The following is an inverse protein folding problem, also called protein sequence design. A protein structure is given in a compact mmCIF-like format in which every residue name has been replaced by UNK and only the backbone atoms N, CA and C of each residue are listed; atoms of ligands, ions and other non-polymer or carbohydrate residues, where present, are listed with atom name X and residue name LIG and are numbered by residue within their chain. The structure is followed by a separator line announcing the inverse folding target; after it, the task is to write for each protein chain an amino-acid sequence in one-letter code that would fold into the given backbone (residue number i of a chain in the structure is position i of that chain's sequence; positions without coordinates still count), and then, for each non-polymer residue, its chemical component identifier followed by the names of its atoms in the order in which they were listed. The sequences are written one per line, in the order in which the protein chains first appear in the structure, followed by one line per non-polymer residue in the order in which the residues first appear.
data_IF_870211129904
#
_entry.id   IF_870211129904
#
_cell.length_a   1.000
_cell.length_b   1.000
_cell.length_c   1.000
_cell.angle_alpha   90.00
_cell.angle_beta   90.00
_cell.angle_gamma   90.00
#
_symmetry.space_group_name_H-M   'P 1'
#
loop_
_entity.id
_entity.type
_entity.pdbx_description
1 polymer ?
#
# COMPACT_ATOMS: atom_id res chain seq x y z
N UNK A 1 -17.64 23.81 9.65
CA UNK A 1 -17.16 22.63 9.11
C UNK A 1 -16.75 22.25 10.12
N UNK A 2 -17.15 21.22 10.86
CA UNK A 2 -16.47 20.64 12.05
C UNK A 2 -15.21 20.15 12.34
N UNK A 3 -14.66 19.52 11.27
CA UNK A 3 -13.34 19.03 10.83
C UNK A 3 -12.05 20.25 10.68
N UNK A 4 -10.97 20.54 11.08
CA UNK A 4 -9.84 20.94 10.51
C UNK A 4 -9.23 20.64 9.23
N UNK A 5 -8.98 21.09 8.09
CA UNK A 5 -8.45 20.40 7.03
C UNK A 5 -7.13 20.71 7.25
N UNK A 6 -6.05 19.95 6.93
CA UNK A 6 -4.51 20.46 6.25
C UNK A 6 -4.09 19.96 5.13
N UNK A 7 -3.41 20.02 4.48
CA UNK A 7 -2.80 19.31 3.47
C UNK A 7 -1.36 18.47 4.39
N UNK A 8 -1.09 17.50 3.81
CA UNK A 8 0.11 16.16 4.53
C UNK A 8 1.48 17.25 4.85
N UNK A 9 1.69 16.82 6.43
CA UNK A 9 3.00 17.22 6.44
C UNK A 9 3.88 16.32 7.36
N UNK A 10 4.99 16.28 7.15
CA UNK A 10 5.92 15.47 7.64
C UNK A 10 5.64 14.47 9.09
N UNK A 11 5.29 15.79 10.04
CA UNK A 11 4.69 15.69 11.42
C UNK A 11 3.38 14.59 11.19
N UNK A 12 2.63 15.04 10.41
CA UNK A 12 1.83 13.84 10.53
C UNK A 12 1.35 12.46 10.48
N UNK A 13 2.96 12.34 9.93
CA UNK A 13 3.04 11.10 9.78
C UNK A 13 2.69 9.54 10.52
N UNK A 14 3.06 9.73 11.96
CA UNK A 14 3.04 9.04 12.93
C UNK A 14 1.52 8.78 13.22
N UNK A 15 0.77 10.13 13.23
CA UNK A 15 -0.67 10.34 13.56
C UNK A 15 -1.59 9.43 12.32
N UNK A 16 -1.31 9.80 11.11
CA UNK A 16 -1.84 8.88 10.27
C UNK A 16 -1.79 7.62 10.65
N UNK A 17 -0.30 6.87 10.84
CA UNK A 17 0.12 6.06 10.97
C UNK A 17 -0.62 5.06 12.03
N UNK A 18 -1.45 5.89 13.15
CA UNK A 18 -2.18 4.95 14.49
C UNK A 18 -4.14 5.04 14.07
N UNK A 19 -4.57 6.16 12.65
CA UNK A 19 -5.44 5.79 12.42
C UNK A 19 -5.48 3.87 11.37
N UNK A 20 -4.38 4.29 10.72
CA UNK A 20 -4.21 2.69 10.12
C UNK A 20 -4.14 1.51 11.11
N UNK A 21 -3.32 1.57 12.46
CA UNK A 21 -3.27 1.08 13.31
C UNK A 21 -4.64 -0.12 14.08
N UNK A 22 -5.66 1.64 13.81
CA UNK A 22 -7.08 1.32 14.41
C UNK A 22 -7.61 0.71 13.93
N UNK A 23 -7.45 0.36 12.88
CA UNK A 23 -8.19 0.00 11.45
C UNK A 23 -8.60 -1.54 11.71
N UNK A 24 -7.30 -1.95 12.06
CA UNK A 24 -7.23 -3.69 12.78
C UNK A 24 -8.15 -4.34 13.76
N UNK A 25 -8.84 -2.95 14.35
CA UNK A 25 -9.48 -3.77 15.33
C UNK A 25 -11.27 -3.90 14.83
N UNK A 26 -11.42 -3.26 13.39
CA UNK A 26 -12.71 -3.68 13.05
C UNK A 26 -13.13 -3.78 11.35
N UNK A 27 -11.88 -3.77 10.65
CA UNK A 27 -11.45 -4.39 9.30
C UNK A 27 -10.26 -4.70 9.01
N UNK A 28 -10.49 -5.75 7.57
CA UNK A 28 -9.26 -5.99 7.07
C UNK A 28 -9.03 -4.52 6.34
N UNK A 29 -8.05 -4.06 7.02
CA UNK A 29 -7.09 -2.38 6.26
C UNK A 29 -7.48 -2.19 4.81
N UNK A 30 -8.19 -1.49 4.22
CA UNK A 30 -8.25 -0.32 2.81
C UNK A 30 -6.40 -0.13 2.48
N UNK A 31 -6.08 0.39 3.29
CA UNK A 31 -4.59 0.61 3.69
C UNK A 31 -3.48 0.66 4.86
N UNK A 32 -2.69 -0.30 4.75
CA UNK A 32 -2.03 -1.29 5.79
C UNK A 32 -0.78 -0.65 6.38
N UNK A 33 -0.19 -0.87 7.24
CA UNK A 33 0.74 -0.37 8.10
C UNK A 33 2.85 -0.89 6.79
N UNK A 34 2.44 -1.61 6.00
CA UNK A 34 3.54 -1.79 5.25
C UNK A 34 3.63 -1.32 3.84
N UNK A 35 2.41 -0.55 3.78
CA UNK A 35 1.87 0.30 2.62
C UNK A 35 2.34 1.58 3.08
N UNK A 36 1.97 1.99 4.18
CA UNK A 36 1.92 3.31 4.35
C UNK A 36 3.68 3.31 4.45
N UNK A 37 4.63 2.57 5.23
CA UNK A 37 5.91 2.61 4.90
C UNK A 37 6.70 2.88 4.02
N UNK A 38 6.01 1.76 3.32
CA UNK A 38 6.56 1.67 2.00
C UNK A 38 6.69 2.54 1.11
N UNK A 39 5.30 3.32 1.04
CA UNK A 39 5.01 4.64 -0.06
C UNK A 39 5.83 5.79 0.38
N UNK A 40 6.31 5.70 2.42
CA UNK A 40 6.53 6.70 2.32
C UNK A 40 8.52 6.52 2.41
N UNK A 41 8.84 5.78 2.53
CA UNK A 41 10.38 4.68 2.53
C UNK A 41 11.06 4.60 1.13
N UNK A 42 10.43 4.26 0.46
CA UNK A 42 10.79 3.99 -1.17
C UNK A 42 10.12 4.98 -2.38
N UNK A 43 8.93 5.12 -2.50
CA UNK A 43 8.25 5.54 -3.63
C UNK A 43 8.75 7.01 -4.22
N UNK A 44 9.33 7.84 -3.09
CA UNK A 44 9.54 9.20 -3.51
C UNK A 44 11.19 9.02 -4.45
N UNK A 45 11.77 8.34 -3.63
CA UNK A 45 13.44 7.90 -4.31
C UNK A 45 12.65 6.96 -5.86
N UNK A 46 12.52 5.74 -5.74
CA UNK A 46 11.75 4.78 -6.84
C UNK A 46 10.78 5.10 -7.96
N UNK A 47 9.86 6.88 -7.52
CA UNK A 47 8.84 7.04 -8.74
C UNK A 47 9.40 8.07 -8.74
N UNK A 48 10.13 8.75 -8.47
CA UNK A 48 11.34 10.50 -8.39
C UNK A 48 9.98 11.67 -8.00
N UNK A 49 8.95 11.32 -6.97
CA UNK A 49 7.61 12.12 -6.67
C UNK A 49 7.41 12.35 -5.54
N UNK A 50 9.16 13.31 -4.61
CA UNK A 50 9.29 13.31 -3.20
C UNK A 50 8.46 14.47 -2.47
N UNK A 51 7.37 14.85 -3.69
CA UNK A 51 6.67 15.91 -2.80
C UNK A 51 4.76 15.50 -3.39
N UNK A 52 4.41 14.19 -3.90
CA UNK A 52 3.14 13.45 -4.23
C UNK A 52 2.21 13.89 -2.73
N UNK A 53 2.72 13.84 -1.97
CA UNK A 53 1.75 13.63 -0.25
C UNK A 53 1.44 14.37 0.08
N UNK A 54 2.71 16.35 0.14
CA UNK A 54 2.77 17.08 0.49
C UNK A 54 1.31 18.38 -0.23
N UNK A 55 1.10 17.56 -1.67
CA UNK A 55 -0.25 18.08 -2.30
C UNK A 55 -1.63 17.03 -2.83
N UNK A 56 -1.48 15.87 -2.21
CA UNK A 56 -2.28 15.10 -2.57
C UNK A 56 -3.06 14.33 -1.59
N UNK A 57 -2.15 14.62 -0.35
CA UNK A 57 -2.94 14.06 0.66
C UNK A 57 -3.44 15.22 1.76
N UNK A 58 -4.96 14.65 2.41
CA UNK A 58 -5.91 15.94 2.83
C UNK A 58 -5.75 14.58 4.55
N UNK A 59 -5.26 16.00 5.29
CA UNK A 59 -5.88 15.80 6.83
C UNK A 59 -6.44 16.23 7.36
N UNK A 60 -7.38 15.67 8.36
CA UNK A 60 -8.73 15.86 9.29
C UNK A 60 -8.65 16.14 10.93
N UNK A 61 -8.48 17.00 11.13
CA UNK A 61 -8.19 17.10 12.56
C UNK A 61 -9.70 17.38 13.37
N UNK A 62 -9.88 17.10 14.42
CA UNK A 62 -10.80 17.78 15.42
C UNK A 62 -10.26 17.68 17.07
N UNK A 63 -10.73 18.52 17.06
CA UNK A 63 -9.68 19.34 18.31
C UNK A 63 -8.04 19.35 18.14
N UNK A 64 -7.56 19.41 17.42
CA UNK A 64 -6.35 19.60 17.05
C UNK A 64 -5.41 18.02 16.65
N UNK A 65 -6.42 16.84 16.77
CA UNK A 65 -6.26 15.38 16.48
C UNK A 65 -6.47 15.33 15.33
N UNK A 66 -5.26 14.57 14.65
CA UNK A 66 -5.62 13.81 13.48
C UNK A 66 -6.99 12.80 13.27
N UNK A 67 -8.21 12.36 13.06
CA UNK A 67 -8.83 11.66 13.00
C UNK A 67 -9.38 10.95 11.75
N UNK A 68 -8.68 11.71 10.44
CA UNK A 68 -9.59 11.45 9.10
C UNK A 68 -8.30 11.78 8.25
N UNK A 69 -8.28 10.64 7.03
CA UNK A 69 -7.33 11.28 6.29
C UNK A 69 -7.47 10.83 4.74
N UNK A 70 -7.88 11.20 3.70
CA UNK A 70 -7.46 11.21 2.53
C UNK A 70 -6.24 10.37 1.67
N UNK A 71 -5.74 9.44 1.72
CA UNK A 71 -4.04 9.25 1.27
C UNK A 71 -3.95 8.23 0.37
N UNK A 72 -2.58 8.19 -0.27
CA UNK A 72 -2.31 7.70 -1.44
C UNK A 72 -1.27 7.27 -1.41
N UNK A 73 -0.43 6.47 -2.53
CA UNK A 73 0.78 6.01 -2.59
C UNK A 73 2.21 6.90 -3.02
N UNK A 74 1.72 8.05 -2.45
CA UNK A 74 2.63 9.16 -3.31
C UNK A 74 3.24 9.36 -4.35
N UNK A 75 2.13 9.22 -5.06
CA UNK A 75 2.05 9.30 -6.46
C UNK A 75 0.85 10.65 -7.45
N UNK A 76 0.73 10.23 -8.50
CA UNK A 76 -0.07 10.85 -9.16
C UNK A 76 -1.15 9.85 -9.63
N UNK A 77 -1.41 8.54 -9.63
CA UNK A 77 -1.97 7.85 -9.92
C UNK A 77 -3.42 7.72 -10.28
N UNK A 78 -4.15 8.61 -9.38
CA UNK A 78 -5.89 8.63 -9.18
C UNK A 78 -6.16 7.74 -8.32
N UNK A 79 -5.22 6.89 -7.32
CA UNK A 79 -5.55 6.22 -6.40
C UNK A 79 -6.06 6.94 -5.37
N UNK A 80 -7.31 6.63 -4.67
CA UNK A 80 -7.48 7.25 -3.05
C UNK A 80 -8.14 6.50 -2.41
N UNK A 81 -7.66 6.01 -0.56
CA UNK A 81 -7.70 5.71 0.04
C UNK A 81 -8.31 6.28 1.51
N UNK A 82 -9.23 5.78 2.51
CA UNK A 82 -10.00 6.67 3.21
C UNK A 82 -9.51 6.39 4.95
N UNK A 83 -9.04 6.91 5.51
CA UNK A 83 -8.79 6.30 6.96
C UNK A 83 -9.63 6.93 8.33
N UNK A 84 -9.79 6.47 9.35
CA UNK A 84 -10.03 6.62 9.95
C UNK A 84 -10.25 6.61 11.52
N UNK A 85 -10.42 7.22 12.73
CA UNK A 85 -9.66 6.88 13.65
C UNK A 85 -10.76 6.02 14.54
N UNK A 86 -11.76 6.20 14.01
CA UNK A 86 -13.10 4.84 14.57
C UNK A 86 -13.94 4.26 13.41
N UNK A 87 -14.50 3.26 13.11
CA UNK A 87 -15.87 3.03 12.49
C UNK A 87 -16.99 4.00 12.49
N UNK A 88 -17.15 4.76 13.25
CA UNK A 88 -18.53 5.18 14.20
C UNK A 88 -18.08 6.75 13.03
N UNK A 89 -16.75 7.29 12.92
CA UNK A 89 -16.42 8.44 11.92
C UNK A 89 -16.50 8.50 10.58
N UNK A 90 -15.95 6.73 9.79
CA UNK A 90 -16.26 6.41 9.07
C UNK A 90 -17.57 6.79 8.40
N UNK A 91 -18.87 6.46 9.32
CA UNK A 91 -20.15 7.46 8.92
C UNK A 91 -20.71 8.45 9.29
N UNK A 92 -19.88 9.71 9.35
CA UNK A 92 -20.11 11.13 9.26
C UNK A 92 -20.36 11.49 8.04
N UNK A 93 -21.35 11.83 7.48
CA UNK A 93 -21.65 12.56 6.66
C UNK A 93 -21.14 14.06 5.84
N UNK A 94 -20.72 14.93 7.12
CA UNK A 94 -20.33 16.03 6.42
C UNK A 94 -18.70 15.78 6.21
N UNK A 95 -17.97 14.94 6.86
CA UNK A 95 -16.91 14.33 6.48
C UNK A 95 -16.64 13.88 5.79
N UNK A 96 -17.27 12.59 5.54
CA UNK A 96 -17.35 12.28 4.02
C UNK A 96 -17.26 12.65 2.74
N UNK A 97 -18.86 14.18 3.10
CA UNK A 97 -18.62 14.95 1.36
C UNK A 97 -17.41 15.51 1.01
N UNK A 98 -16.84 15.77 2.07
CA UNK A 98 -15.75 16.90 1.72
C UNK A 98 -14.27 15.75 1.30
N UNK A 99 -14.03 14.96 2.08
CA UNK A 99 -13.52 14.20 1.76
C UNK A 99 -13.30 13.41 -0.07
N UNK A 100 -14.50 13.51 0.24
CA UNK A 100 -14.98 12.69 -1.84
C UNK A 100 -14.59 14.15 -2.94
N UNK A 101 -14.97 15.34 -2.04
CA UNK A 101 -14.50 16.17 -3.17
C UNK A 101 -13.12 16.48 -2.72
N UNK A 102 -12.33 16.56 -1.86
CA UNK A 102 -10.77 16.49 -1.98
C UNK A 102 -10.25 15.35 -3.16
N UNK A 103 -10.86 14.43 -2.92
CA UNK A 103 -10.60 13.03 -3.75
C UNK A 103 -10.59 13.21 -5.25
N UNK A 104 -11.48 13.75 -5.39
CA UNK A 104 -11.96 14.06 -6.78
C UNK A 104 -10.92 15.70 -7.35
N UNK A 105 -10.38 16.68 -6.66
CA UNK A 105 -10.42 17.75 -7.33
C UNK A 105 -8.51 17.64 -6.67
N UNK A 106 -7.82 16.83 -5.44
CA UNK A 106 -6.57 16.77 -5.50
C UNK A 106 -5.83 15.56 -5.03
N UNK A 107 -6.80 14.22 -5.60
CA UNK A 107 -6.09 13.20 -5.56
C UNK A 107 -6.37 12.59 -6.97
N UNK A 108 -6.33 13.28 -7.61
CA UNK A 108 -6.99 12.70 -9.51
C UNK A 108 -5.34 12.81 -9.94
N UNK A 109 -5.50 11.63 -10.82
CA UNK A 109 -4.84 11.26 -12.15
C UNK A 109 -5.08 12.26 -13.66
N UNK A 110 -4.51 12.56 -14.53
CA UNK A 110 -5.08 13.09 -15.51
C UNK A 110 -4.42 11.27 -16.68
N UNK A 111 -5.37 11.10 -17.58
CA UNK A 111 -5.99 9.92 -18.71
C UNK A 111 -4.68 10.41 -19.70
N UNK A 112 -4.51 10.27 -21.18
CA UNK A 112 -3.00 10.37 -21.88
C UNK A 112 -3.87 11.64 -22.42
N UNK A 113 -5.29 11.65 -22.50
CA UNK A 113 -5.35 12.61 -23.21
C UNK A 113 -4.88 14.02 -22.39
N UNK A 114 -4.80 14.01 -21.55
CA UNK A 114 -4.19 15.25 -20.74
C UNK A 114 -5.31 16.63 -20.30
N UNK A 115 -6.98 15.85 -20.37
CA UNK A 115 -7.48 16.53 -20.07
C UNK A 115 -8.81 15.61 -18.95
N UNK A 116 -9.30 14.24 -19.02
CA UNK A 116 -9.58 13.87 -18.26
C UNK A 116 -9.15 13.66 -17.00
N UNK A 117 -9.82 14.08 -16.07
CA UNK A 117 -9.18 13.85 -14.65
C UNK A 117 -10.11 12.26 -14.10
N UNK A 118 -9.28 11.67 -13.40
CA UNK A 118 -9.98 10.41 -12.75
C UNK A 118 -9.68 10.13 -10.94
N UNK A 119 -10.39 9.56 -10.26
CA UNK A 119 -9.72 8.90 -9.29
C UNK A 119 -10.33 7.73 -9.17
N UNK A 120 -9.88 6.77 -8.32
CA UNK A 120 -10.61 5.49 -7.58
C UNK A 120 -10.47 5.62 -6.43
N UNK A 121 -11.39 5.16 -5.52
CA UNK A 121 -11.55 4.87 -4.20
C UNK A 121 -12.14 3.89 -4.24
N UNK A 122 -10.90 3.21 -2.81
CA UNK A 122 -11.44 1.86 -2.27
C UNK A 122 -12.41 1.86 -1.51
N UNK A 123 -13.52 1.17 -1.40
CA UNK A 123 -14.68 1.93 -0.36
C UNK A 123 -14.57 0.11 0.04
N UNK A 124 -14.11 -0.16 1.60
CA UNK A 124 -14.36 -1.80 1.82
C UNK A 124 -16.22 -1.74 2.92
N UNK A 125 -16.31 -3.24 3.01
CA UNK A 125 -18.03 -3.60 2.63
C UNK A 125 -18.49 -3.12 3.96
N UNK A 126 -17.80 -3.01 5.31
CA UNK A 126 -18.61 -2.56 6.33
C UNK A 126 -18.50 -0.79 6.09
N UNK A 127 -18.50 -0.25 5.08
CA UNK A 127 -18.26 1.49 5.11
C UNK A 127 -19.85 1.46 4.12
N UNK A 128 -21.27 1.17 4.50
CA UNK A 128 -22.03 1.54 3.48
C UNK A 128 -22.38 2.63 3.34
N UNK A 129 -21.87 3.67 4.55
CA UNK A 129 -22.46 4.94 4.39
C UNK A 129 -21.56 5.59 3.14
N UNK A 130 -20.21 5.21 2.92
CA UNK A 130 -19.30 6.04 1.80
C UNK A 130 -19.62 5.46 0.48
N UNK A 131 -20.23 4.00 0.75
CA UNK A 131 -20.64 3.58 -0.42
C UNK A 131 -21.46 4.58 -0.95
N UNK A 132 -22.36 4.49 -0.34
CA UNK A 132 -24.14 5.45 -1.34
C UNK A 132 -24.00 6.42 -1.06
N UNK A 133 -22.70 7.35 -0.40
CA UNK A 133 -22.51 8.84 -1.01
C UNK A 133 -20.86 8.50 -2.42
N UNK A 134 -20.23 7.89 -2.45
CA UNK A 134 -19.70 8.10 -3.98
C UNK A 134 -20.28 7.97 -4.72
N UNK A 135 -21.21 6.61 -4.23
CA UNK A 135 -22.71 6.34 -5.85
C UNK A 135 -23.30 7.68 -6.09
N UNK A 136 -23.87 8.31 -5.01
CA UNK A 136 -24.97 9.32 -5.39
C UNK A 136 -23.34 10.91 -6.06
N UNK A 137 -22.54 10.51 -5.78
CA UNK A 137 -21.69 11.80 -6.13
C UNK A 137 -20.87 11.32 -7.47
N UNK A 138 -21.50 10.28 -8.08
CA UNK A 138 -20.99 10.19 -9.72
C UNK A 138 -19.92 9.02 -9.99
N UNK A 139 -19.31 8.32 -8.65
CA UNK A 139 -18.89 7.36 -9.03
C UNK A 139 -19.22 5.94 -9.32
N UNK A 140 -18.55 5.47 -10.26
CA UNK A 140 -18.88 3.71 -10.60
C UNK A 140 -18.20 2.52 -10.44
N UNK A 141 -19.11 1.82 -9.75
CA UNK A 141 -18.54 0.54 -9.03
C UNK A 141 -17.14 -0.26 -10.57
N UNK A 142 -16.50 -0.47 -10.32
CA UNK A 142 -15.65 -1.07 -10.92
C UNK A 142 -15.81 -3.23 -10.98
N UNK A 143 -15.31 -4.01 -11.81
CA UNK A 143 -15.55 -5.09 -11.56
C UNK A 143 -14.30 -6.05 -11.21
N UNK A 144 -13.29 -4.77 -10.61
CA UNK A 144 -12.15 -5.38 -9.52
C UNK A 144 -12.04 -4.35 -8.35
N UNK A 145 -11.47 -5.15 -8.19
CA UNK A 145 -10.58 -4.50 -6.65
C UNK A 145 -9.40 -5.57 -6.22
N UNK A 146 -9.78 -4.80 -4.37
CA UNK A 146 -8.27 -5.49 -4.03
C UNK A 146 -8.64 -7.08 -2.89
N UNK A 147 -8.35 -7.99 -2.97
CA UNK A 147 -8.58 -8.81 -2.21
C UNK A 147 -7.30 -8.90 -0.85
N UNK A 148 -7.47 -10.13 -0.11
CA UNK A 148 -7.06 -9.84 1.74
C UNK A 148 -6.33 -11.35 1.62
N UNK A 149 -5.30 -11.66 0.85
CA UNK A 149 -4.89 -13.08 1.45
C UNK A 149 -4.14 -12.96 2.75
N UNK A 150 -4.47 -14.17 3.63
CA UNK A 150 -3.44 -14.37 4.85
C UNK A 150 -3.39 -15.68 4.83
N UNK A 151 -2.09 -15.89 4.76
CA UNK A 151 -1.62 -16.95 5.53
C UNK A 151 -1.73 -17.87 7.13
N UNK A 152 -2.84 -17.95 7.59
CA UNK A 152 -3.06 -18.55 9.11
C UNK A 152 -1.60 -19.32 9.67
N UNK A 153 -1.18 -19.03 10.59
CA UNK A 153 -0.52 -19.24 11.59
C UNK A 153 -0.83 -20.74 12.00
N UNK A 154 -0.55 -21.86 12.43
CA UNK A 154 -0.27 -23.29 12.80
C UNK A 154 0.66 -23.62 14.34
N UNK A 155 0.32 -24.17 15.23
CA UNK A 155 1.34 -24.96 15.62
C UNK A 155 2.32 -25.21 15.73
N UNK A 156 2.49 -25.55 14.56
CA UNK A 156 3.81 -26.14 13.94
C UNK A 156 4.44 -24.77 12.70
N UNK A 157 5.81 -24.50 12.84
CA UNK A 157 6.80 -24.09 12.28
C UNK A 157 6.35 -25.00 10.66
N UNK A 158 6.55 -24.18 10.10
CA UNK A 158 6.59 -24.57 8.33
C UNK A 158 7.98 -24.72 8.26
N UNK A 159 8.10 -26.03 7.21
CA UNK A 159 9.26 -26.64 6.55
C UNK A 159 10.10 -25.66 5.34
N UNK A 160 10.74 -25.19 5.14
CA UNK A 160 11.54 -24.32 5.33
C UNK A 160 12.78 -25.27 4.26
N UNK A 161 12.24 -25.41 2.54
CA UNK A 161 13.41 -26.22 1.59
C UNK A 161 14.01 -25.34 0.89
N UNK A 162 15.24 -25.24 0.71
CA UNK A 162 15.76 -24.26 -0.03
C UNK A 162 16.89 -25.63 -1.57
N UNK A 163 16.92 -25.14 -3.13
CA UNK A 163 17.58 -26.09 -3.71
C UNK A 163 18.53 -25.99 -3.02
N UNK A 164 19.60 -27.20 -3.41
CA UNK A 164 21.13 -27.18 -2.72
C UNK A 164 22.20 -26.03 -3.30
N UNK A 165 22.76 -25.98 -2.54
CA UNK A 165 23.94 -24.67 -1.97
C UNK A 165 23.13 -23.05 -1.68
N UNK A 166 21.55 -22.76 -1.92
CA UNK A 166 21.16 -22.05 -1.67
C UNK A 166 21.11 -21.47 -0.27
N UNK A 167 21.01 -20.48 0.54
CA UNK A 167 20.54 -19.96 1.43
C UNK A 167 19.98 -18.62 1.61
N UNK A 168 19.52 -18.08 2.70
CA UNK A 168 18.59 -17.31 3.03
C UNK A 168 19.35 -16.49 4.39
N UNK A 169 19.43 -15.14 4.32
CA UNK A 169 20.04 -14.54 4.81
C UNK A 169 19.40 -12.95 5.52
N UNK A 170 19.76 -11.93 6.05
CA UNK A 170 18.01 -11.31 6.53
C UNK A 170 19.17 -9.39 6.56
N UNK A 171 18.60 -8.78 6.33
CA UNK A 171 18.94 -7.46 6.49
C UNK A 171 20.25 -6.92 6.66
N UNK A 172 20.64 -7.46 8.03
CA UNK A 172 21.90 -7.47 8.59
C UNK A 172 22.96 -7.55 8.03
N UNK A 173 23.04 -8.24 6.91
CA UNK A 173 23.97 -8.66 6.23
C UNK A 173 23.93 -8.24 4.81
N UNK A 174 22.53 -8.19 3.96
CA UNK A 174 22.56 -7.56 2.73
C UNK A 174 22.29 -6.08 2.14
N UNK A 175 23.60 -5.74 1.51
CA UNK A 175 23.28 -4.24 1.37
C UNK A 175 22.22 -3.84 0.15
N UNK A 176 21.97 -2.49 0.12
CA UNK A 176 20.83 -2.29 -0.18
C UNK A 176 20.36 -2.39 -1.91
N UNK A 177 21.79 -2.41 -2.58
CA UNK A 177 21.39 -2.75 -4.28
C UNK A 177 20.67 -4.65 -4.29
N UNK A 178 20.79 -5.10 -3.24
CA UNK A 178 20.80 -7.06 -3.39
C UNK A 178 19.06 -7.10 -3.88
N UNK A 179 18.30 -5.81 -2.46
CA UNK A 179 16.97 -5.90 -2.64
C UNK A 179 16.71 -5.10 -3.76
N UNK A 180 17.44 -3.65 -4.52
CA UNK A 180 17.08 -3.17 -5.34
C UNK A 180 17.11 -3.91 -6.77
N UNK A 181 18.21 -4.41 -7.52
CA UNK A 181 18.53 -5.38 -8.18
C UNK A 181 17.49 -6.68 -8.10
N UNK A 182 16.88 -7.55 -6.94
CA UNK A 182 16.18 -7.87 -7.34
C UNK A 182 15.05 -7.73 -7.38
N UNK A 183 14.32 -6.67 -6.81
CA UNK A 183 13.30 -6.05 -7.06
C UNK A 183 13.06 -5.89 -8.67
N UNK A 184 13.58 -4.33 -9.43
CA UNK A 184 13.84 -4.28 -10.61
C UNK A 184 13.77 -5.33 -11.47
N UNK A 185 14.35 -6.73 -11.21
CA UNK A 185 14.07 -7.79 -12.10
C UNK A 185 13.26 -8.83 -12.04
N UNK A 186 12.77 -8.87 -10.68
CA UNK A 186 11.30 -9.49 -10.51
C UNK A 186 10.50 -8.87 -11.37
N UNK A 187 10.24 -7.39 -11.25
CA UNK A 187 8.88 -6.81 -11.22
C UNK A 187 8.88 -6.21 -13.18
N UNK A 188 10.49 -6.29 -13.63
CA UNK A 188 10.70 -5.61 -14.91
C UNK A 188 10.84 -4.32 -15.20
N UNK A 189 11.51 -3.28 -14.19
CA UNK A 189 11.88 -2.40 -14.64
C UNK A 189 12.86 -2.47 -15.40
N UNK A 190 12.92 -1.56 -15.98
CA UNK A 190 14.25 -1.57 -17.07
C UNK A 190 14.23 0.14 -17.50
N UNK A 191 15.35 0.58 -18.25
CA UNK A 191 15.62 1.34 -19.16
C UNK A 191 15.71 2.54 -17.87
N UNK A 192 15.04 3.93 -18.99
CA UNK A 192 15.32 5.28 -17.84
C UNK A 192 14.56 5.35 -16.61
N UNK A 193 13.97 4.24 -16.20
CA UNK A 193 12.40 4.72 -14.86
C UNK A 193 13.39 4.67 -14.23
N UNK A 194 13.04 6.19 -13.14
CA UNK A 194 13.99 6.46 -11.62
C UNK A 194 14.16 5.08 -10.93
N UNK A 195 13.51 3.90 -10.54
CA UNK A 195 13.70 3.18 -10.22
C UNK A 195 15.11 2.16 -10.43
N UNK A 196 15.55 2.53 -11.54
CA UNK A 196 16.63 1.65 -12.64
C UNK A 196 17.92 2.99 -11.41
N UNK A 197 17.80 4.26 -11.38
CA UNK A 197 18.77 4.44 -11.06
C UNK A 197 18.90 4.67 -9.58
N UNK A 198 17.84 5.21 -8.59
CA UNK A 198 17.76 5.65 -7.71
C UNK A 198 17.22 3.93 -6.55
N UNK A 199 16.78 2.99 -7.34
CA UNK A 199 16.91 1.69 -6.80
C UNK A 199 17.27 1.41 -5.41
N UNK A 200 18.69 1.28 -5.26
CA UNK A 200 19.18 1.45 -4.25
C UNK A 200 19.03 2.52 -2.62
N UNK A 201 18.94 3.46 -3.20
CA UNK A 201 18.63 4.87 -2.11
C UNK A 201 17.30 4.66 -1.78
N UNK A 202 16.64 4.26 -2.43
CA UNK A 202 15.03 3.75 -2.00
C UNK A 202 14.84 2.89 -1.12
N UNK A 203 15.25 1.23 -1.18
CA UNK A 203 15.60 1.16 0.09
C UNK A 203 16.50 1.00 0.72
N UNK A 204 17.26 1.82 0.82
CA UNK A 204 18.15 1.98 2.00
C UNK A 204 17.15 3.12 2.48
N UNK A 205 16.34 4.30 1.91
CA UNK A 205 15.14 4.83 2.52
C UNK A 205 14.65 3.82 3.08
N UNK A 206 13.95 3.03 2.63
CA UNK A 206 13.19 2.54 3.19
C UNK A 206 13.21 1.25 4.77
N UNK A 207 14.61 1.23 4.87
CA UNK A 207 15.14 0.88 6.30
C UNK A 207 14.91 1.65 7.34
N UNK A 208 14.84 2.78 7.15
CA UNK A 208 14.87 3.64 8.01
C UNK A 208 13.63 3.53 8.68
N UNK A 209 12.67 3.15 8.06
CA UNK A 209 11.37 3.31 8.64
C UNK A 209 10.85 2.50 10.09
N UNK A 210 10.09 3.28 10.43
CA UNK A 210 9.56 2.96 11.69
C UNK A 210 9.55 1.67 12.33
N UNK A 211 9.07 0.48 11.58
CA UNK A 211 8.56 -0.68 11.77
C UNK A 211 9.62 -1.42 10.71
N UNK A 212 10.25 -1.16 10.41
CA UNK A 212 11.81 -1.73 9.52
C UNK A 212 12.47 -2.74 10.45
N UNK A 213 12.16 -3.88 10.46
CA UNK A 213 13.00 -4.94 11.11
C UNK A 213 14.09 -5.41 10.19
N UNK A 214 15.55 -5.29 10.16
CA UNK A 214 15.98 -5.85 9.58
C UNK A 214 16.30 -7.81 9.24
N UNK A 215 16.42 -8.41 10.63
CA UNK A 215 16.08 -9.50 11.06
C UNK A 215 14.88 -10.42 10.05
N UNK A 216 13.66 -9.55 9.75
CA UNK A 216 12.80 -9.61 9.06
C UNK A 216 12.66 -9.74 7.98
N UNK A 217 13.50 -8.59 6.83
CA UNK A 217 14.21 -8.35 5.32
C UNK A 217 15.02 -9.69 5.30
N UNK A 218 14.23 -10.34 4.43
CA UNK A 218 15.12 -11.81 4.19
C UNK A 218 15.20 -11.49 2.51
N UNK A 219 16.52 -12.61 2.33
CA UNK A 219 16.86 -12.11 0.91
C UNK A 219 17.22 -13.89 0.48
N UNK A 220 16.95 -14.44 -0.40
CA UNK A 220 17.52 -15.61 -0.65
C UNK A 220 19.01 -15.82 -1.92
N UNK A 221 20.14 -15.72 -1.62
CA UNK A 221 21.18 -16.25 -2.20
C UNK A 221 21.38 -17.58 -3.20
N UNK A 222 21.39 -17.36 -4.07
CA UNK A 222 21.82 -18.71 -5.10
C UNK A 222 23.22 -19.13 -4.51
N UNK A 223 24.05 -20.28 -5.35
CA UNK A 223 24.73 -21.26 -4.74
C UNK A 223 25.97 -20.30 -5.45
N UNK A 224 26.14 -19.26 -6.11
CA UNK A 224 27.29 -18.33 -6.23
C UNK A 224 27.32 -16.65 -5.39
N UNK A 225 26.35 -16.66 -4.14
CA UNK A 225 25.77 -16.14 -3.37
C UNK A 225 25.45 -14.40 -4.12
N UNK A 226 24.49 -14.44 -5.44
CA UNK A 226 24.06 -13.69 -6.12
C UNK A 226 23.02 -13.40 -5.39
N UNK A 227 21.67 -12.49 -5.32
CA UNK A 227 20.71 -12.15 -4.52
C UNK A 227 19.60 -12.44 -5.79
N UNK A 228 18.68 -13.34 -5.55
CA UNK A 228 17.40 -14.26 -6.67
C UNK A 228 16.02 -14.06 -5.89
N UNK A 229 15.85 -13.69 -4.83
CA UNK A 229 14.59 -13.62 -3.76
C UNK A 229 14.75 -12.44 -2.93
N UNK A 230 13.56 -11.97 -2.81
CA UNK A 230 13.59 -11.26 -0.99
C UNK A 230 11.89 -11.09 -0.59
N UNK A 231 11.84 -10.79 0.42
CA UNK A 231 10.70 -10.82 1.18
C UNK A 231 10.82 -9.53 2.57
N UNK A 232 10.18 -8.74 2.80
CA UNK A 232 10.30 -7.67 4.13
C UNK A 232 9.02 -7.97 4.06
N UNK A 233 8.82 -8.09 5.64
CA UNK A 233 8.03 -8.40 6.71
C UNK A 233 7.85 -7.15 7.77
N UNK A 234 6.85 -6.40 8.21
CA UNK A 234 6.07 -5.30 8.84
C UNK A 234 5.28 -6.13 9.96
N UNK A 235 5.64 -5.83 10.99
CA UNK A 235 4.46 -6.39 12.43
C UNK A 235 4.44 -5.08 13.10
N UNK A 236 3.39 -4.77 13.67
CA UNK A 236 3.38 -4.30 14.94
C UNK A 236 2.56 -4.89 16.08
N UNK A 237 2.42 -5.31 17.05
CA UNK A 237 1.91 -5.96 18.39
C UNK A 237 0.22 -5.23 18.34
N UNK A 238 0.10 -4.37 17.61
CA UNK A 238 -1.61 -3.67 17.64
C UNK A 238 -2.12 -4.73 16.72
N UNK A 239 -1.24 -4.94 15.49
CA UNK A 239 -1.77 -6.33 14.36
C UNK A 239 -1.99 -7.25 14.77
N UNK A 240 -3.24 -8.14 14.22
CA UNK A 240 -3.55 -9.57 14.55
C UNK A 240 -3.08 -10.46 13.81
N UNK A 241 -2.40 -10.28 12.50
CA UNK A 241 -1.29 -10.73 11.63
C UNK A 241 0.33 -9.43 11.06
N UNK A 242 1.18 -10.38 10.69
CA UNK A 242 1.72 -9.47 9.86
C UNK A 242 1.66 -9.27 8.14
N UNK A 243 2.60 -8.38 7.59
CA UNK A 243 2.39 -7.65 6.54
C UNK A 243 3.44 -8.20 5.40
N UNK A 244 3.46 -8.53 4.42
CA UNK A 244 4.53 -8.80 3.36
C UNK A 244 4.27 -7.71 2.37
N UNK A 245 5.27 -7.01 2.46
CA UNK A 245 5.31 -6.16 0.82
C UNK A 245 6.85 -5.45 0.61
N UNK A 246 7.74 -6.14 -0.69
CA UNK A 246 6.78 -6.89 -1.43
C UNK A 246 7.65 -8.42 -1.59
N UNK A 247 6.76 -9.29 -1.64
CA UNK A 247 8.05 -10.59 -2.54
C UNK A 247 8.30 -10.38 -3.63
N UNK A 248 9.39 -10.76 -3.99
CA UNK A 248 10.40 -10.67 -5.13
C UNK A 248 11.11 -12.04 -5.30
N UNK A 249 10.65 -12.55 -6.73
CA UNK A 249 11.79 -13.72 -7.08
C UNK A 249 12.13 -13.30 -8.42
N UNK A 250 13.41 -13.13 -9.09
CA UNK A 250 13.83 -12.67 -10.14
C UNK A 250 13.34 -14.07 -10.91
N UNK A 251 13.40 -13.33 -12.68
CA UNK A 251 12.87 -14.28 -13.28
C UNK A 251 13.48 -15.04 -14.20
N UNK A 252 14.69 -15.48 -13.75
CA UNK A 252 15.49 -16.78 -14.28
C UNK A 252 15.44 -17.97 -13.44
N UNK A 253 14.67 -17.22 -12.25
CA UNK A 253 14.87 -18.12 -10.79
C UNK A 253 13.28 -18.71 -9.98
N UNK A 254 12.39 -18.56 -11.16
CA UNK A 254 10.97 -19.11 -10.61
C UNK A 254 11.24 -20.91 -10.80
N UNK A 255 9.73 -20.62 -9.78
CA UNK A 255 9.68 -21.97 -10.14
C UNK A 255 10.36 -23.44 -9.41
N UNK A 256 11.59 -22.81 -8.40
CA UNK A 256 12.45 -23.58 -7.96
C UNK A 256 11.80 -23.73 -6.37
N UNK A 257 10.64 -23.54 -5.47
CA UNK A 257 10.08 -23.44 -4.84
C UNK A 257 10.80 -22.29 -3.74
N UNK A 258 11.56 -21.48 -4.44
CA UNK A 258 12.65 -20.39 -3.36
C UNK A 258 11.37 -19.74 -2.79
N UNK A 259 10.26 -19.16 -3.36
CA UNK A 259 9.05 -17.98 -2.93
C UNK A 259 8.42 -18.62 -2.10
N UNK A 260 8.25 -20.24 -1.80
CA UNK A 260 7.94 -20.83 -0.39
C UNK A 260 8.44 -20.63 0.71
N UNK A 261 10.00 -21.04 0.19
CA UNK A 261 10.87 -21.25 1.34
C UNK A 261 10.61 -20.34 2.12
N UNK A 262 11.39 -19.00 1.42
CA UNK A 262 11.53 -17.47 2.13
C UNK A 262 10.04 -16.92 2.69
N UNK A 263 9.36 -17.17 2.67
CA UNK A 263 7.96 -17.01 2.92
C UNK A 263 7.99 -18.38 4.13
N UNK A 264 8.12 -19.18 4.49
CA UNK A 264 7.73 -20.25 5.44
C UNK A 264 9.13 -19.55 6.47
N UNK A 265 9.93 -19.12 5.75
CA UNK A 265 11.31 -18.59 6.78
C UNK A 265 10.75 -17.57 7.69
N UNK A 266 9.91 -16.74 6.84
CA UNK A 266 9.59 -15.65 7.07
C UNK A 266 8.46 -15.79 8.11
N UNK A 267 7.49 -16.68 8.18
CA UNK A 267 6.51 -16.85 9.27
C UNK A 267 6.86 -17.65 10.46
N UNK A 268 8.11 -18.27 10.34
CA UNK A 268 8.71 -19.38 11.53
C UNK A 268 9.79 -18.12 12.33
N UNK A 269 10.27 -17.63 11.65
CA UNK A 269 10.97 -15.74 12.30
C UNK A 269 9.45 -15.11 12.88
N UNK A 270 8.21 -14.75 12.16
CA UNK A 270 7.30 -14.03 13.10
C UNK A 270 6.89 -15.15 13.74
N UNK A 271 6.46 -16.24 14.19
CA UNK A 271 5.97 -17.03 14.99
C UNK A 271 6.90 -17.19 16.38
N UNK A 272 8.40 -17.58 15.93
CA UNK A 272 9.15 -17.27 17.22
C UNK A 272 9.17 -15.72 18.19
N UNK A 273 9.02 -15.13 17.29
CA UNK A 273 9.59 -13.47 18.09
C UNK A 273 8.22 -12.85 18.41
N UNK A 274 7.18 -13.40 17.91
CA UNK A 274 5.58 -12.41 18.43
C UNK A 274 4.71 -13.86 18.18
N UNK A 275 4.22 -14.43 19.27
CA UNK A 275 3.28 -15.40 19.80
C UNK A 275 1.88 -15.28 18.94
N UNK A 276 1.89 -13.99 19.80
CA UNK A 276 0.60 -13.42 19.06
C UNK A 276 0.11 -13.12 17.96
N UNK A 277 0.97 -12.90 17.06
CA UNK A 277 0.64 -12.63 15.34
C UNK A 277 0.54 -14.25 15.16
N UNK A 278 -0.81 -14.26 13.90
CA UNK A 278 -1.94 -15.68 14.11
C UNK A 278 -1.74 -15.57 12.30
N UNK A 279 -0.92 -14.70 11.64
CA UNK A 279 -0.88 -14.83 10.40
C UNK A 279 0.16 -13.75 9.73
N UNK A 280 0.29 -14.13 8.16
CA UNK A 280 0.76 -12.98 6.98
C UNK A 280 0.17 -12.71 6.15
N UNK A 281 -0.28 -11.86 6.28
CA UNK A 281 -1.26 -10.88 5.02
C UNK A 281 0.31 -11.18 3.22
N UNK A 282 -0.23 -11.47 2.37
CA UNK A 282 0.35 -11.66 1.04
C UNK A 282 -0.73 -11.52 -0.29
N UNK A 283 -0.11 -12.09 -1.14
CA UNK A 283 -0.74 -11.18 -2.39
C UNK A 283 -1.80 -12.55 -2.78
N UNK A 284 -2.52 -12.29 -3.94
CA UNK A 284 -3.73 -13.35 -4.49
C UNK A 284 -3.38 -13.75 -5.53
N UNK A 285 -2.44 -14.10 -6.23
CA UNK A 285 -2.05 -14.85 -6.72
C UNK A 285 -1.97 -16.36 -6.80
N UNK A 286 -2.33 -17.08 -7.65
CA UNK A 286 -2.60 -18.95 -7.28
C UNK A 286 -1.71 -19.39 -6.67
N UNK A 287 -0.42 -18.98 -7.11
CA UNK A 287 0.58 -19.71 -5.74
C UNK A 287 0.52 -19.41 -4.48
N UNK A 288 -0.10 -18.02 -4.03
CA UNK A 288 -0.46 -18.30 -2.62
C UNK A 288 -1.71 -19.17 -1.94
N UNK A 289 -2.61 -18.95 -2.55
CA UNK A 289 -3.54 -20.26 -2.44
C UNK A 289 -2.84 -21.41 -2.19
N UNK A 290 -1.95 -21.84 -3.61
CA UNK A 290 -1.31 -23.31 -3.19
C UNK A 290 -0.02 -23.71 -2.16
N UNK A 291 0.23 -22.61 -1.21
CA UNK A 291 0.80 -22.72 -0.07
C UNK A 291 0.03 -22.60 1.21
N UNK A 292 -0.94 -22.31 1.20
CA UNK A 292 -2.27 -22.07 2.26
C UNK A 292 -2.81 -20.65 2.33
N UNK A 293 -2.69 -19.72 1.77
CA UNK A 293 -3.36 -18.53 1.80
C UNK A 293 -4.53 -18.39 1.54
N UNK A 294 -5.14 -17.81 2.42
CA UNK A 294 -7.35 -17.28 2.57
C UNK A 294 -7.36 -16.19 2.07
N UNK A 295 -8.51 -16.14 1.13
CA UNK A 295 -8.82 -14.95 1.07
C UNK A 295 -10.04 -14.37 2.38
N UNK A 296 -9.73 -13.13 2.94
CA UNK A 296 -10.31 -13.27 3.81
C UNK A 296 -11.30 -11.98 3.67
N UNK A 297 -10.93 -11.15 2.65
CA UNK A 297 -11.86 -9.59 2.41
C UNK A 297 -11.70 -9.38 1.38
N UNK A 298 -12.38 -8.48 0.47
CA UNK A 298 -12.48 -8.28 -1.21
C UNK A 298 -13.05 -6.67 -0.30
N UNK A 299 -11.95 -5.74 -1.15
CA UNK A 299 -12.36 -4.39 -1.19
C UNK A 299 -12.82 -3.65 -2.56
N UNK A 300 -14.05 -3.27 -2.84
CA UNK A 300 -14.23 -2.75 -4.13
C UNK A 300 -13.59 -1.63 -4.69
N UNK A 301 -13.59 -0.99 -5.95
CA UNK A 301 -12.84 0.11 -6.48
C UNK A 301 -13.64 1.04 -6.96
N UNK A 302 -14.39 2.28 -6.63
CA UNK A 302 -15.31 2.74 -7.78
C UNK A 302 -14.35 4.09 -8.00
N UNK A 303 -14.80 4.16 -9.43
CA UNK A 303 -14.27 5.37 -10.75
C UNK A 303 -14.82 6.03 -10.58
N UNK A 304 -14.17 7.55 -10.89
CA UNK A 304 -14.77 8.89 -10.91
C UNK A 304 -14.02 9.38 -12.43
N UNK A 305 -14.89 9.90 -13.27
CA UNK A 305 -13.66 10.83 -13.88
C UNK A 305 -14.74 11.86 -14.40
N UNK A 306 -13.81 13.14 -14.83
CA UNK A 306 -14.56 14.11 -15.93
C UNK A 306 -13.76 15.19 -16.47
N UNK A 307 -14.35 14.95 -17.53
CA UNK A 307 -13.41 16.06 -18.61
C UNK A 307 -13.24 17.32 -18.52
N UNK A 308 -11.86 18.15 -18.37
CA UNK A 308 -12.21 19.17 -17.90
C UNK A 308 -11.25 20.03 -18.75
N UNK A 309 -11.80 21.12 -19.76
CA UNK A 309 -11.67 21.93 -20.47
C UNK A 309 -10.49 22.99 -19.69
N UNK A 310 -9.64 23.67 -20.31
CA UNK A 310 -9.04 24.67 -20.05
C UNK A 310 -9.64 26.09 -20.09
N UNK A 311 -9.52 26.95 -19.14
CA UNK A 311 -10.02 27.83 -19.34
C UNK A 311 -10.34 28.97 -19.96
N UNK A 312 -9.73 29.06 -21.17
CA UNK A 312 -9.51 29.78 -22.15
C UNK A 312 -10.30 28.83 -23.29
N UNK A 313 -10.43 27.70 -22.99
CA UNK A 313 -11.36 27.04 -24.32
C UNK A 313 -13.10 26.97 -24.43
N UNK A 314 -13.53 27.21 -25.30
CA UNK A 314 -14.60 27.92 -25.33
C UNK A 314 -15.84 26.50 -24.86
N UNK A 315 -15.40 25.50 -24.91
CA UNK A 315 -16.00 24.59 -23.80
C UNK A 315 -16.17 25.05 -22.46
N UNK A 316 -15.14 25.07 -22.02
CA UNK A 316 -15.18 25.87 -20.48
C UNK A 316 -16.29 26.52 -20.22
N UNK A 317 -17.03 27.54 -20.98
CA UNK A 317 -17.40 28.59 -20.49
C UNK A 317 -18.86 28.36 -19.87
N UNK A 318 -19.43 26.95 -20.39
CA UNK A 318 -20.64 26.73 -19.62
C UNK A 318 -20.40 25.91 -18.86
N UNK A 319 -19.40 24.99 -18.55
CA UNK A 319 -19.59 24.33 -17.14
C UNK A 319 -19.01 25.19 -15.94
N UNK A 320 -20.07 24.26 -15.13
CA UNK A 320 -20.06 25.01 -13.49
C UNK A 320 -18.93 22.98 -12.85
N UNK A 321 -17.34 23.45 -13.02
CA UNK A 321 -17.23 22.43 -12.00
C UNK A 321 -17.26 21.88 -10.88
N UNK A 322 -17.95 22.97 -10.13
CA UNK A 322 -18.05 23.02 -9.21
C UNK A 322 -19.32 22.19 -8.31
N UNK A 323 -20.08 22.04 -9.05
CA UNK A 323 -20.91 20.63 -9.18
C UNK A 323 -20.68 19.56 -9.33
N UNK A 324 -19.86 19.32 -10.39
CA UNK A 324 -19.44 17.75 -10.81
C UNK A 324 -18.46 17.00 -9.71
N UNK A 325 -17.38 18.09 -8.78
CA UNK A 325 -17.06 17.84 -7.58
C UNK A 325 -17.74 17.35 -6.38
#
# INVERSE_FOLDING_TARGET
MRYEFSFYKDEDFDEIEQLIIASYQWEYPVWNLSRHEFSKGLHPAFTGHYKAWYHTVGVYRDNGKVVACVINEGNYDGEAFFLFDSKERGGDTELLKDMIKFAKTHATAIKEDQRTKYVNIYVPDWNTTLKEMVLQSGFQKLDFGEDRYILPFGDKFYDVKLPDGYSIVDGNTTPDFYLSNTHRYSFGYTGDRHACEHGEQAFHDLRKMKHYRKDLDLCVLDEQKRPVAFAIIWYDENMPYCELEPLAVVWWERRKGIATAILHEAANRVQKMFPRCNGMLGGNQTFYHKIGYENKAFIPVYHWELEVFISWEKESNDKDYAKEV
#
